data_IF_685487290548
#
_entry.id   IF_685487290548
#
_cell.length_a   1.000
_cell.length_b   1.000
_cell.length_c   1.000
_cell.angle_alpha   90.00
_cell.angle_beta   90.00
_cell.angle_gamma   90.00
#
_symmetry.space_group_name_H-M   'P 1'
#
loop_
_entity.id
_entity.type
_entity.pdbx_description
1 polymer ?
#
# COMPACT_ATOMS: atom_id res chain seq x y z
N UNK A 1 24.29 -11.44 -13.02
CA UNK A 1 24.42 -11.56 -11.17
C UNK A 1 25.39 -10.92 -11.50
N UNK A 2 25.52 -10.23 -10.14
CA UNK A 2 26.40 -9.08 -9.66
C UNK A 2 26.49 -9.51 -7.95
N UNK A 3 27.54 -9.50 -7.69
CA UNK A 3 28.69 -9.54 -6.49
C UNK A 3 28.53 -7.91 -5.84
N UNK A 4 27.94 -7.82 -4.27
CA UNK A 4 27.72 -6.64 -3.97
C UNK A 4 28.03 -7.16 -2.38
N UNK A 5 27.82 -5.61 -1.85
CA UNK A 5 27.71 -5.47 -0.35
C UNK A 5 27.04 -4.83 -0.19
N UNK A 6 26.11 -5.01 1.10
CA UNK A 6 25.37 -4.35 2.31
C UNK A 6 25.87 -3.54 3.21
N UNK A 7 25.75 -2.25 3.15
CA UNK A 7 26.26 -1.55 4.51
C UNK A 7 24.94 -0.24 4.99
N UNK A 8 24.76 -0.54 6.39
CA UNK A 8 24.20 1.05 7.21
C UNK A 8 24.98 1.63 7.67
N UNK A 9 25.31 2.77 7.25
CA UNK A 9 25.83 3.73 7.44
C UNK A 9 27.62 3.73 7.14
N UNK A 10 28.26 2.81 8.11
CA UNK A 10 30.03 2.58 7.69
C UNK A 10 29.59 1.40 8.31
N UNK A 11 29.01 0.55 8.96
CA UNK A 11 28.67 -0.55 9.09
C UNK A 11 28.42 -1.41 8.08
N UNK A 12 29.44 -2.43 7.75
CA UNK A 12 29.38 -3.78 6.59
C UNK A 12 28.19 -4.68 6.85
N UNK A 13 27.33 -4.85 7.13
CA UNK A 13 25.95 -6.05 7.35
C UNK A 13 25.96 -7.18 6.27
N UNK A 14 26.88 -7.52 4.94
CA UNK A 14 26.86 -8.81 4.67
C UNK A 14 27.68 -8.05 3.26
N UNK A 15 27.53 -9.61 2.47
CA UNK A 15 28.07 -9.84 1.18
C UNK A 15 26.50 -9.92 0.27
N UNK A 16 26.47 -10.01 -0.68
CA UNK A 16 25.10 -10.44 -1.40
C UNK A 16 24.91 -10.27 -3.13
N UNK A 17 24.16 -11.17 -2.93
CA UNK A 17 24.15 -11.31 -4.88
C UNK A 17 22.68 -10.39 -5.59
N UNK A 18 23.09 -9.67 -6.50
CA UNK A 18 22.16 -8.67 -7.21
C UNK A 18 21.58 -9.28 -8.51
N UNK A 19 20.40 -9.53 -8.24
CA UNK A 19 19.42 -10.02 -10.11
C UNK A 19 19.21 -8.88 -10.11
N UNK A 20 19.47 -7.72 -11.46
CA UNK A 20 18.67 -7.01 -11.94
C UNK A 20 17.46 -7.47 -12.83
N UNK A 21 16.21 -6.94 -12.32
CA UNK A 21 15.29 -7.43 -12.98
C UNK A 21 14.77 -6.63 -14.33
N UNK A 22 15.20 -5.63 -14.29
CA UNK A 22 14.73 -4.08 -15.81
C UNK A 22 16.41 -3.77 -16.17
N UNK A 23 16.64 -3.17 -17.13
CA UNK A 23 18.17 -2.57 -17.67
C UNK A 23 18.96 -1.52 -16.93
N UNK A 24 17.84 -0.35 -16.47
CA UNK A 24 18.01 0.94 -16.15
C UNK A 24 18.31 0.93 -14.67
N UNK A 25 19.13 0.28 -13.69
CA UNK A 25 19.77 0.96 -12.47
C UNK A 25 21.05 0.67 -12.76
N UNK A 26 21.85 2.11 -13.00
CA UNK A 26 23.13 2.99 -12.43
C UNK A 26 23.48 2.30 -11.39
N UNK A 27 24.21 0.81 -11.01
CA UNK A 27 25.08 0.63 -9.88
C UNK A 27 26.10 0.63 -10.33
N UNK A 28 26.50 1.82 -10.75
CA UNK A 28 27.93 1.81 -10.65
C UNK A 28 29.13 1.42 -9.63
N UNK A 29 28.60 2.07 -8.51
CA UNK A 29 28.94 1.59 -7.09
C UNK A 29 28.18 0.49 -7.15
N UNK A 30 29.09 -1.10 -6.81
CA UNK A 30 28.62 -2.31 -6.76
C UNK A 30 28.20 -2.55 -4.84
N UNK A 31 27.40 -1.50 -4.13
CA UNK A 31 27.53 -0.99 -3.46
C UNK A 31 26.09 -0.93 -2.95
N UNK A 32 25.54 -1.59 -1.67
CA UNK A 32 24.17 -0.94 -1.21
C UNK A 32 23.98 -0.10 -0.35
N UNK A 33 24.08 1.40 0.22
CA UNK A 33 25.04 1.89 1.62
C UNK A 33 22.99 2.42 2.07
N UNK A 34 22.20 1.46 2.99
CA UNK A 34 21.43 1.91 3.67
C UNK A 34 21.34 3.31 4.71
N UNK A 35 20.47 4.19 4.44
CA UNK A 35 20.47 4.94 5.03
C UNK A 35 19.59 5.47 6.18
N UNK A 36 18.50 5.00 5.87
CA UNK A 36 17.33 5.13 6.63
C UNK A 36 16.22 3.65 6.25
N UNK A 37 15.64 3.58 7.60
CA UNK A 37 14.33 2.64 7.71
C UNK A 37 12.80 3.41 7.00
N UNK A 38 12.37 2.97 6.38
CA UNK A 38 10.70 3.79 6.13
C UNK A 38 9.87 3.66 7.40
N UNK A 39 8.89 4.71 6.97
CA UNK A 39 7.87 4.52 8.42
C UNK A 39 7.25 3.05 7.76
N UNK A 40 6.72 2.69 9.13
CA UNK A 40 6.06 1.27 9.11
C UNK A 40 5.10 1.43 8.58
N UNK A 41 4.55 0.24 7.25
CA UNK A 41 3.33 0.27 7.04
C UNK A 41 2.06 -0.46 7.89
N UNK A 42 0.79 -0.07 8.23
CA UNK A 42 -0.15 -0.50 8.80
C UNK A 42 -1.40 -1.32 8.33
N UNK A 43 -1.42 -0.61 7.08
CA UNK A 43 -2.62 -1.20 6.27
C UNK A 43 -2.27 -1.89 4.95
N UNK A 44 -1.36 -2.15 4.26
CA UNK A 44 -0.73 -3.01 3.18
C UNK A 44 0.67 -2.88 3.28
N UNK A 45 0.80 -4.72 3.14
CA UNK A 45 2.11 -4.24 3.27
C UNK A 45 3.21 -3.58 2.27
N UNK A 46 4.41 -3.41 2.37
CA UNK A 46 5.56 -2.28 1.64
C UNK A 46 5.46 -2.75 -0.08
N UNK A 47 5.34 -4.04 -0.08
CA UNK A 47 5.09 -4.64 -1.25
C UNK A 47 4.17 -4.78 -2.46
N UNK A 48 3.44 -4.09 -1.26
CA UNK A 48 2.20 -3.71 -2.24
C UNK A 48 1.71 -2.63 -2.96
N UNK A 49 1.88 -1.77 -1.86
CA UNK A 49 2.25 -0.39 -1.97
C UNK A 49 3.27 -0.41 -3.08
N UNK A 50 4.55 -0.76 -3.21
CA UNK A 50 5.86 -0.36 -4.11
C UNK A 50 5.27 -0.76 -5.36
N UNK A 51 4.89 -2.36 -5.31
CA UNK A 51 4.34 -2.56 -6.95
C UNK A 51 3.37 -1.69 -7.54
N UNK A 52 2.66 -1.00 -6.35
CA UNK A 52 1.98 0.31 -7.29
C UNK A 52 2.30 1.50 -7.98
N UNK A 53 2.83 2.27 -7.10
CA UNK A 53 4.10 3.13 -7.35
C UNK A 53 5.26 3.35 -7.82
N UNK A 54 5.87 1.76 -7.89
CA UNK A 54 6.95 1.92 -8.62
C UNK A 54 6.83 2.05 -10.04
N UNK A 55 7.20 2.54 -11.12
CA UNK A 55 6.62 3.26 -12.61
C UNK A 55 7.35 1.39 -13.36
N UNK A 56 8.60 0.57 -13.28
CA UNK A 56 8.81 0.08 -13.15
C UNK A 56 8.70 -1.35 -12.46
N UNK A 57 7.97 -1.27 -11.96
CA UNK A 57 8.06 -2.48 -10.77
C UNK A 57 9.19 -2.89 -10.00
N UNK A 58 9.60 -4.30 -10.27
CA UNK A 58 10.48 -4.81 -9.02
C UNK A 58 11.67 -4.55 -10.32
N UNK A 59 12.44 -3.42 -9.40
CA UNK A 59 14.28 -3.28 -10.51
C UNK A 59 15.27 -4.00 -10.63
N UNK A 60 15.18 -4.85 -9.08
CA UNK A 60 16.52 -5.74 -8.86
C UNK A 60 15.88 -6.64 -7.43
N UNK A 61 16.45 -8.05 -7.61
CA UNK A 61 16.14 -8.57 -6.48
C UNK A 61 17.43 -8.93 -6.05
N UNK A 62 17.61 -9.19 -4.45
CA UNK A 62 19.16 -8.90 -3.39
C UNK A 62 19.17 -10.26 -2.73
N UNK A 63 20.12 -11.57 -3.28
CA UNK A 63 19.91 -12.56 -2.49
C UNK A 63 21.01 -12.78 -1.55
N UNK A 64 21.62 -12.67 -0.03
CA UNK A 64 22.46 -13.25 1.04
C UNK A 64 23.33 -14.59 0.24
N UNK A 65 24.57 -13.75 0.27
CA UNK A 65 25.59 -15.35 -0.33
C UNK A 65 25.41 -16.44 1.10
N UNK A 66 25.73 -15.80 2.03
CA UNK A 66 25.70 -16.62 3.56
C UNK A 66 24.36 -16.97 4.09
N UNK A 67 24.39 -18.24 4.78
CA UNK A 67 22.97 -19.11 5.11
C UNK A 67 22.92 -19.08 6.59
N UNK A 68 23.85 -18.27 7.09
CA UNK A 68 24.16 -18.09 8.86
C UNK A 68 22.72 -17.17 9.30
N UNK A 69 22.24 -17.90 10.39
CA UNK A 69 20.87 -16.78 10.56
C UNK A 69 21.38 -15.82 11.74
N UNK A 70 22.55 -15.72 12.16
CA UNK A 70 23.16 -14.99 13.12
C UNK A 70 24.10 -13.35 12.57
N UNK A 71 23.56 -13.00 11.05
CA UNK A 71 24.29 -12.46 10.74
C UNK A 71 23.86 -11.05 10.73
N UNK A 72 24.05 -9.67 10.82
CA UNK A 72 23.80 -8.00 10.80
C UNK A 72 22.74 -8.36 9.99
N UNK A 73 23.39 -9.15 8.27
CA UNK A 73 22.29 -9.07 7.30
C UNK A 73 20.55 -9.79 7.58
N UNK A 74 20.87 -10.90 8.47
CA UNK A 74 19.60 -11.42 8.91
C UNK A 74 18.55 -10.81 9.91
N UNK A 75 19.50 -10.08 10.57
CA UNK A 75 18.94 -8.80 11.45
C UNK A 75 17.93 -7.83 10.84
N UNK A 76 18.83 -7.10 9.79
CA UNK A 76 18.41 -6.31 9.35
C UNK A 76 17.08 -6.63 8.49
N UNK A 77 17.19 -7.72 7.35
CA UNK A 77 16.28 -8.62 7.21
C UNK A 77 14.83 -8.94 7.72
N UNK A 78 15.16 -9.22 9.20
CA UNK A 78 13.88 -9.45 9.95
C UNK A 78 13.74 -8.81 10.30
N UNK A 79 14.03 -7.57 10.91
CA UNK A 79 13.43 -6.51 11.31
C UNK A 79 12.48 -5.67 10.17
N UNK A 80 13.01 -5.76 8.81
CA UNK A 80 12.09 -5.33 7.90
C UNK A 80 10.87 -6.28 7.64
N UNK A 81 10.83 -7.12 8.04
CA UNK A 81 9.95 -8.09 7.66
C UNK A 81 8.55 -8.17 8.87
N UNK A 82 9.46 -7.92 9.95
CA UNK A 82 8.42 -8.19 11.40
C UNK A 82 8.03 -6.83 11.52
N UNK A 83 8.16 -5.52 10.86
CA UNK A 83 7.96 -3.85 10.84
C UNK A 83 7.28 -3.55 10.01
N UNK A 84 7.24 -4.12 9.02
CA UNK A 84 6.70 -3.85 7.36
C UNK A 84 7.15 -2.63 7.10
N UNK A 85 8.45 -2.64 7.09
CA UNK A 85 9.32 -1.69 6.59
C UNK A 85 10.18 -2.02 5.70
N UNK A 86 10.51 -1.06 5.24
CA UNK A 86 11.63 -0.66 3.65
C UNK A 86 13.15 -0.23 4.45
N UNK A 87 14.36 -1.05 3.23
CA UNK A 87 15.76 -0.54 3.78
C UNK A 87 15.63 0.78 2.93
N UNK A 88 16.03 1.58 3.28
CA UNK A 88 16.04 2.66 1.84
C UNK A 88 17.64 2.97 1.70
N UNK A 89 17.73 2.84 0.34
CA UNK A 89 19.24 3.36 -0.36
C UNK A 89 18.88 4.80 -1.19
N UNK A 90 19.53 5.92 -1.07
CA UNK A 90 19.00 7.13 -1.53
C UNK A 90 19.89 6.87 -3.43
N UNK A 91 19.84 7.01 -4.37
CA UNK A 91 19.70 6.81 -5.98
C UNK A 91 20.14 7.92 -6.93
N UNK A 92 20.57 9.12 -6.05
CA UNK A 92 20.58 10.29 -6.92
C UNK A 92 19.19 10.95 -7.12
N UNK A 93 18.39 10.86 -8.08
CA UNK A 93 17.18 11.55 -8.04
C UNK A 93 16.13 10.45 -7.97
N UNK A 94 16.20 9.13 -6.88
CA UNK A 94 15.14 8.13 -7.03
C UNK A 94 15.78 7.28 -5.64
N UNK A 95 14.97 7.08 -4.74
CA UNK A 95 15.20 6.36 -3.78
C UNK A 95 14.87 4.79 -4.30
N UNK A 96 15.75 3.63 -3.97
CA UNK A 96 15.90 2.05 -3.76
C UNK A 96 15.27 2.24 -2.70
N UNK A 97 13.83 1.03 -2.73
CA UNK A 97 13.00 0.82 -1.38
C UNK A 97 13.44 -0.98 -1.56
N UNK A 98 14.26 -1.77 -0.14
CA UNK A 98 14.08 -2.57 -0.29
C UNK A 98 13.27 -3.67 0.64
N UNK A 99 13.05 -4.17 -0.43
CA UNK A 99 11.15 -4.95 0.77
C UNK A 99 11.75 -6.52 1.10
N UNK A 100 11.96 -6.96 2.24
CA UNK A 100 12.45 -8.05 2.50
C UNK A 100 11.06 -8.92 2.56
N UNK A 101 11.56 -10.27 1.64
CA UNK A 101 10.78 -11.21 1.43
C UNK A 101 10.88 -12.27 2.16
N UNK A 102 10.04 -12.79 2.21
CA UNK A 102 10.38 -14.22 3.09
C UNK A 102 9.97 -15.40 2.19
N UNK A 103 11.04 -15.90 1.44
CA UNK A 103 11.21 -17.16 0.36
C UNK A 103 11.62 -18.72 1.14
N UNK A 104 11.33 -19.81 0.48
CA UNK A 104 11.10 -20.83 1.25
C UNK A 104 11.57 -21.66 0.36
N UNK A 105 13.23 -22.38 -0.04
CA UNK A 105 13.19 -23.13 -0.98
C UNK A 105 13.86 -24.29 -0.52
N UNK A 106 13.46 -25.52 -0.77
CA UNK A 106 13.50 -26.84 -0.17
C UNK A 106 13.99 -26.39 1.57
N UNK A 107 13.29 -26.31 1.94
CA UNK A 107 13.61 -26.24 4.08
C UNK A 107 14.09 -25.03 4.42
N UNK A 108 15.37 -24.43 3.84
CA UNK A 108 16.00 -23.54 3.78
C UNK A 108 15.61 -21.75 3.45
N UNK A 109 15.59 -21.01 4.61
CA UNK A 109 14.99 -20.09 4.67
C UNK A 109 16.25 -18.79 4.45
N UNK A 110 16.26 -18.66 2.80
CA UNK A 110 17.16 -17.49 2.12
C UNK A 110 16.90 -16.39 2.30
N UNK A 111 17.90 -15.33 2.65
CA UNK A 111 17.18 -13.92 2.83
C UNK A 111 17.51 -13.45 1.56
N UNK A 112 16.32 -12.75 1.25
CA UNK A 112 16.16 -12.29 0.01
C UNK A 112 15.25 -10.86 0.08
N UNK A 113 15.59 -10.24 -0.73
CA UNK A 113 15.29 -8.70 -0.92
C UNK A 113 14.99 -8.51 -1.99
N UNK A 114 13.24 -7.77 -2.06
CA UNK A 114 13.08 -6.99 -3.41
C UNK A 114 13.15 -5.33 -3.78
N UNK A 115 14.25 -5.18 -4.67
CA UNK A 115 14.32 -3.53 -4.93
C UNK A 115 13.32 -2.82 -5.92
N UNK A 116 12.43 -1.13 -5.23
CA UNK A 116 11.84 -0.69 -5.93
C UNK A 116 12.55 0.34 -6.30
N UNK A 117 12.36 0.83 -7.77
CA UNK A 117 12.78 2.38 -7.43
C UNK A 117 11.71 3.35 -7.45
N UNK A 118 11.56 4.72 -6.81
CA UNK A 118 10.98 5.14 -6.51
C UNK A 118 11.26 6.84 -6.61
N UNK A 119 10.31 7.66 -6.94
CA UNK A 119 10.81 9.25 -6.37
C UNK A 119 10.87 9.56 -4.77
N UNK A 120 11.79 10.47 -4.47
CA UNK A 120 12.31 10.42 -3.06
C UNK A 120 11.07 10.72 -2.21
N UNK A 121 10.54 10.34 -1.43
CA UNK A 121 9.34 10.37 -0.25
C UNK A 121 7.98 9.88 -0.64
N UNK A 122 8.50 9.25 -1.81
CA UNK A 122 7.10 8.93 -2.33
C UNK A 122 6.31 7.78 -1.83
N UNK A 123 7.09 7.20 -1.15
CA UNK A 123 6.73 5.78 -0.57
C UNK A 123 5.85 6.30 1.23
N UNK A 124 6.64 7.06 1.78
CA UNK A 124 6.08 7.54 2.66
C UNK A 124 4.74 8.34 2.85
N UNK A 125 4.73 8.96 1.84
CA UNK A 125 3.80 10.10 1.40
C UNK A 125 2.69 9.18 1.25
N UNK A 126 2.56 7.65 0.53
CA UNK A 126 1.64 6.77 -0.12
C UNK A 126 0.98 6.33 1.44
N UNK A 127 2.02 6.38 2.41
CA UNK A 127 1.80 5.55 3.91
C UNK A 127 0.43 6.51 4.42
N UNK A 128 1.40 7.75 4.42
CA UNK A 128 0.39 8.96 5.36
C UNK A 128 -1.12 8.97 4.47
N UNK A 129 -0.45 8.95 3.18
CA UNK A 129 -2.41 8.78 2.73
C UNK A 129 -3.35 7.50 2.91
N UNK A 130 -2.45 6.29 2.95
CA UNK A 130 -2.83 5.41 3.09
C UNK A 130 -3.96 5.26 4.45
N UNK A 131 -2.58 5.73 5.71
CA UNK A 131 -3.20 5.68 7.09
C UNK A 131 -3.93 6.91 7.32
N UNK A 132 -4.22 7.86 6.53
CA UNK A 132 -5.21 8.96 6.72
C UNK A 132 -6.31 8.44 6.25
N UNK A 133 -7.02 7.95 5.47
CA UNK A 133 -8.01 7.46 5.23
C UNK A 133 -8.59 5.94 5.59
N UNK A 134 -9.61 6.30 6.21
CA UNK A 134 -10.17 4.43 6.50
C UNK A 134 -10.97 3.88 5.72
N UNK A 135 -11.02 4.36 4.27
CA UNK A 135 -11.87 3.76 3.45
C UNK A 135 -10.99 3.21 2.71
N UNK A 136 -10.80 1.83 2.48
CA UNK A 136 -9.50 1.01 1.86
C UNK A 136 -9.08 1.62 0.10
N UNK A 137 -7.64 1.59 -0.11
CA UNK A 137 -7.60 2.10 -1.42
C UNK A 137 -7.58 0.27 -2.61
N UNK A 138 -8.22 0.83 -3.39
CA UNK A 138 -8.22 -0.03 -4.80
C UNK A 138 -7.64 0.64 -5.79
N UNK A 139 -6.51 0.20 -6.36
CA UNK A 139 -5.69 0.56 -7.62
C UNK A 139 -6.46 -0.46 -8.63
N UNK A 140 -6.90 0.62 -9.80
CA UNK A 140 -7.75 0.06 -10.92
C UNK A 140 -6.81 -0.68 -12.24
N UNK A 141 -5.89 -1.38 -11.43
CA UNK A 141 -4.80 -1.63 -12.16
C UNK A 141 -4.99 -3.30 -12.18
N UNK A 142 -5.84 -4.19 -12.81
CA UNK A 142 -6.58 -5.28 -12.20
C UNK A 142 -6.14 -5.89 -11.52
N UNK A 143 -7.56 -6.84 -10.70
CA UNK A 143 -7.70 -7.15 -10.06
C UNK A 143 -7.10 -7.35 -8.64
N UNK A 144 -6.27 -6.43 -8.34
CA UNK A 144 -5.40 -6.36 -7.28
C UNK A 144 -5.67 -4.90 -6.24
N UNK A 145 -6.50 -6.03 -4.99
CA UNK A 145 -7.18 -5.83 -3.83
C UNK A 145 -5.93 -5.26 -3.08
N UNK A 146 -5.45 -4.06 -2.60
CA UNK A 146 -4.70 -3.84 -1.85
C UNK A 146 -4.64 -4.13 -0.62
N UNK A 147 -6.16 -3.52 0.33
CA UNK A 147 -6.73 -3.49 1.50
C UNK A 147 -8.14 -3.11 1.04
N UNK A 148 -9.13 -4.19 2.14
CA UNK A 148 -10.82 -3.97 1.54
C UNK A 148 -11.05 -4.09 3.09
N UNK A 149 -11.58 -2.93 3.35
CA UNK A 149 -12.40 -2.90 4.92
C UNK A 149 -13.97 -3.15 4.43
N UNK A 150 -14.61 -4.38 5.47
CA UNK A 150 -15.75 -4.30 5.77
C UNK A 150 -16.39 -3.67 6.76
N UNK A 151 -17.42 -3.35 7.04
CA UNK A 151 -18.18 -2.71 7.81
C UNK A 151 -18.09 -3.13 9.49
N UNK A 152 -17.39 -4.74 9.40
CA UNK A 152 -17.25 -4.97 10.80
C UNK A 152 -15.96 -4.40 11.01
N UNK A 153 -15.38 -4.31 9.90
CA UNK A 153 -13.82 -3.90 10.35
C UNK A 153 -13.49 -2.77 10.91
N UNK A 154 -14.29 -1.62 10.44
CA UNK A 154 -14.36 -0.62 10.71
C UNK A 154 -14.87 -0.11 12.42
N UNK A 155 -15.95 -1.04 12.48
CA UNK A 155 -16.46 -1.18 13.86
C UNK A 155 -15.33 -1.83 14.87
N UNK A 156 -14.92 -3.15 14.66
CA UNK A 156 -13.31 -3.54 14.76
C UNK A 156 -12.78 -2.74 15.75
N UNK A 157 -12.26 -1.66 14.75
CA UNK A 157 -11.59 -0.38 15.09
C UNK A 157 -11.76 0.28 15.44
N UNK A 158 -12.54 1.28 15.29
CA UNK A 158 -13.57 2.15 15.92
C UNK A 158 -12.98 1.61 17.96
N UNK A 159 -13.87 0.73 17.83
CA UNK A 159 -13.83 -0.15 19.61
C UNK A 159 -12.64 0.05 19.64
N UNK A 160 -11.68 -1.27 19.35
CA UNK A 160 -10.17 -1.24 19.64
C UNK A 160 -9.67 0.67 19.97
N UNK A 161 -9.72 1.66 18.95
CA UNK A 161 -9.29 3.00 19.38
C UNK A 161 -10.16 3.40 20.61
N UNK A 162 -11.35 3.23 20.61
CA UNK A 162 -12.27 3.53 21.82
C UNK A 162 -11.70 3.24 23.36
N UNK A 163 -11.04 1.92 23.38
CA UNK A 163 -10.73 1.01 24.88
C UNK A 163 -8.91 2.10 24.90
N UNK A 164 -8.33 1.70 23.54
CA UNK A 164 -7.28 2.59 23.83
C UNK A 164 -6.98 4.01 24.51
N UNK A 165 -8.37 4.71 24.11
CA UNK A 165 -8.79 6.34 24.59
C UNK A 165 -8.93 6.30 26.01
N UNK A 166 -9.60 5.36 26.38
CA UNK A 166 -9.94 5.40 27.68
C UNK A 166 -8.73 4.82 28.70
N UNK A 167 -7.40 4.44 28.31
CA UNK A 167 -6.74 3.69 29.26
C UNK A 167 -5.71 5.19 28.90
N UNK A 168 -5.45 6.24 27.99
CA UNK A 168 -3.83 6.95 27.56
C UNK A 168 -4.31 8.24 28.30
N UNK A 169 -3.14 8.34 28.94
CA UNK A 169 -3.00 9.77 30.06
C UNK A 169 -2.38 11.13 29.05
N UNK A 170 -1.73 10.56 27.81
CA UNK A 170 -1.12 12.18 27.28
C UNK A 170 -2.14 12.64 25.99
N UNK A 171 -2.64 14.25 26.56
CA UNK A 171 -3.88 14.92 25.87
C UNK A 171 -3.25 14.82 24.84
N UNK A 172 -2.08 15.09 24.25
CA UNK A 172 -2.45 14.87 22.72
C UNK A 172 -2.19 13.77 21.58
N UNK A 173 -1.96 12.63 22.34
CA UNK A 173 -2.13 11.13 21.83
C UNK A 173 -3.97 11.33 21.95
N UNK A 174 -4.33 11.25 23.00
CA UNK A 174 -5.84 11.25 22.88
C UNK A 174 -6.39 12.13 21.62
N UNK A 175 -5.52 13.10 21.98
CA UNK A 175 -6.83 14.25 20.62
C UNK A 175 -6.56 13.59 19.30
N UNK A 176 -5.16 12.88 18.95
CA UNK A 176 -4.91 12.22 18.01
C UNK A 176 -5.70 10.75 17.55
N UNK A 177 -5.95 10.03 18.67
CA UNK A 177 -7.02 9.10 18.47
C UNK A 177 -7.95 9.16 18.42
N UNK A 178 -8.65 10.37 19.02
CA UNK A 178 -10.12 10.94 18.70
C UNK A 178 -10.69 11.10 17.16
N UNK A 179 -9.37 12.12 16.80
CA UNK A 179 -9.28 12.51 15.08
C UNK A 179 -9.46 11.25 14.31
N UNK A 180 -8.51 10.46 14.69
CA UNK A 180 -8.86 8.63 13.87
C UNK A 180 -10.15 8.14 14.04
N UNK A 181 -10.76 8.31 15.42
CA UNK A 181 -12.70 7.57 15.17
C UNK A 181 -13.24 8.35 14.48
N UNK A 182 -13.06 9.60 14.49
CA UNK A 182 -13.91 10.46 13.74
C UNK A 182 -13.51 10.16 12.14
N UNK A 183 -12.53 9.63 11.66
CA UNK A 183 -12.43 9.88 10.63
C UNK A 183 -13.13 8.19 9.78
N UNK A 184 -12.78 7.21 11.04
CA UNK A 184 -13.71 5.77 10.66
C UNK A 184 -15.21 6.10 10.49
N UNK A 185 -15.79 6.89 11.73
CA UNK A 185 -17.37 7.14 11.92
C UNK A 185 -17.65 7.56 10.52
N UNK A 186 -17.03 8.94 10.32
CA UNK A 186 -17.49 9.68 8.93
C UNK A 186 -17.04 8.74 7.77
N UNK A 187 -15.80 8.01 7.31
CA UNK A 187 -15.99 7.10 6.27
C UNK A 187 -16.86 6.01 6.33
N UNK A 188 -17.36 5.24 7.63
CA UNK A 188 -18.52 4.32 7.27
C UNK A 188 -19.55 4.78 7.07
N UNK A 189 -20.05 6.45 7.28
CA UNK A 189 -21.31 6.67 6.92
C UNK A 189 -21.44 6.77 5.52
N UNK A 190 -20.07 7.58 4.85
CA UNK A 190 -20.64 7.56 3.37
C UNK A 190 -20.44 5.91 2.94
N UNK A 191 -19.56 5.29 3.15
CA UNK A 191 -20.28 3.84 2.88
C UNK A 191 -21.38 2.83 2.88
N UNK A 192 -21.82 3.24 3.89
CA UNK A 192 -23.14 2.66 4.17
C UNK A 192 -24.23 3.80 3.41
N UNK A 193 -24.27 4.90 3.07
CA UNK A 193 -24.74 5.73 2.54
C UNK A 193 -25.00 5.17 0.87
N UNK A 194 -23.69 5.13 0.37
CA UNK A 194 -23.66 4.30 -1.05
C UNK A 194 -24.05 2.80 -0.95
N UNK A 195 -23.99 1.93 -0.30
CA UNK A 195 -24.12 0.45 -0.33
C UNK A 195 -25.54 0.39 -0.19
N UNK A 196 -26.06 1.16 0.82
CA UNK A 196 -27.90 1.16 0.34
C UNK A 196 -28.36 2.17 -0.34
N UNK A 197 -27.96 2.97 -0.98
CA UNK A 197 -28.40 4.04 -1.18
C UNK A 197 -28.15 4.61 -2.73
N UNK A 198 -27.23 3.94 -3.18
CA UNK A 198 -26.18 4.45 -4.99
C UNK A 198 -26.50 5.79 -4.82
N UNK A 199 -25.93 6.49 -3.75
CA UNK A 199 -25.74 7.79 -3.30
C UNK A 199 -25.10 8.22 -2.25
N UNK A 200 -24.45 9.22 -2.23
CA UNK A 200 -23.68 9.79 -0.33
C UNK A 200 -24.18 11.55 -0.66
N UNK A 201 -24.09 11.56 0.75
CA UNK A 201 -24.44 13.09 1.15
C UNK A 201 -22.97 13.60 1.36
N UNK A 202 -22.38 14.53 0.69
CA UNK A 202 -21.40 15.19 0.85
C UNK A 202 -21.84 16.81 0.73
N UNK A 203 -20.82 17.28 1.85
CA UNK A 203 -21.12 18.71 2.41
C UNK A 203 -22.50 19.50 1.54
N UNK A 204 -23.93 18.57 2.56
CA UNK A 204 -24.98 18.88 2.39
C UNK A 204 -25.54 18.71 1.06
N UNK A 205 -24.68 17.69 -0.16
CA UNK A 205 -25.19 17.39 -1.40
C UNK A 205 -25.26 16.08 -1.78
N UNK A 206 -26.40 15.86 -2.29
CA UNK A 206 -26.69 14.58 -3.00
C UNK A 206 -25.89 14.66 -4.22
N UNK A 207 -24.86 13.05 -4.27
CA UNK A 207 -24.21 12.87 -5.10
C UNK A 207 -24.49 11.57 -5.32
N UNK A 208 -25.20 11.41 -6.55
CA UNK A 208 -25.99 9.99 -7.22
C UNK A 208 -24.72 9.31 -8.03
N UNK A 209 -24.94 7.94 -7.85
CA UNK A 209 -24.02 7.04 -9.04
C UNK A 209 -23.82 7.67 -10.62
N UNK A 210 -22.91 7.23 -11.16
CA UNK A 210 -22.61 7.67 -12.76
C UNK A 210 -22.69 6.17 -13.29
N UNK A 211 -22.74 6.00 -14.45
CA UNK A 211 -21.86 5.16 -15.17
C UNK A 211 -20.57 5.21 -15.24
N UNK A 212 -19.53 4.69 -15.46
CA UNK A 212 -18.37 5.07 -15.88
C UNK A 212 -17.90 3.52 -17.05
N UNK A 213 -17.64 4.21 -18.13
CA UNK A 213 -17.02 3.25 -18.98
C UNK A 213 -15.29 2.89 -18.82
N UNK A 214 -14.64 1.98 -18.57
CA UNK A 214 -13.48 1.70 -18.51
C UNK A 214 -13.57 0.98 -19.75
N UNK A 215 -12.27 1.09 -20.64
CA UNK A 215 -11.62 0.73 -21.86
C UNK A 215 -11.42 -0.63 -21.55
N UNK A 216 -11.47 -1.57 -22.71
CA UNK A 216 -10.80 -2.54 -22.94
C UNK A 216 -9.39 -2.48 -22.60
N UNK A 217 -8.34 -3.34 -22.28
CA UNK A 217 -6.84 -3.28 -21.71
C UNK A 217 -6.23 -4.20 -23.02
N UNK A 218 -7.35 -4.73 -23.48
CA UNK A 218 -6.60 -5.80 -25.15
C UNK A 218 -7.80 -5.86 -25.79
N UNK A 219 -7.74 -6.38 -27.16
CA UNK A 219 -8.83 -6.51 -28.21
C UNK A 219 -9.91 -7.65 -28.15
N UNK A 220 -9.36 -8.40 -27.00
CA UNK A 220 -10.68 -9.73 -26.33
C UNK A 220 -10.84 -9.57 -25.44
N UNK A 221 -11.02 -8.30 -24.43
CA UNK A 221 -12.03 -7.93 -23.55
C UNK A 221 -12.90 -6.87 -24.14
N UNK A 222 -14.26 -7.20 -23.46
CA UNK A 222 -15.08 -6.25 -23.58
C UNK A 222 -14.86 -5.08 -22.43
N UNK A 223 -15.60 -3.76 -22.96
CA UNK A 223 -15.32 -2.62 -22.40
C UNK A 223 -15.86 -2.92 -20.83
N UNK A 224 -15.70 -2.46 -19.70
CA UNK A 224 -16.38 -2.66 -18.42
C UNK A 224 -17.27 -1.22 -17.83
N UNK A 225 -18.51 -1.27 -17.95
CA UNK A 225 -19.35 -0.25 -17.16
C UNK A 225 -19.15 -0.51 -15.74
N UNK A 226 -18.74 0.20 -15.30
CA UNK A 226 -19.15 0.60 -13.49
C UNK A 226 -19.75 1.38 -13.01
N UNK A 227 -20.53 1.25 -12.05
CA UNK A 227 -21.12 2.33 -10.46
C UNK A 227 -20.03 3.01 -9.83
N UNK A 228 -20.16 4.24 -10.48
CA UNK A 228 -19.12 5.40 -10.34
C UNK A 228 -19.84 6.79 -9.20
N UNK A 229 -18.98 6.91 -7.74
CA UNK A 229 -19.32 8.31 -7.46
C UNK A 229 -17.70 8.62 -6.99
N UNK A 230 -17.63 9.98 -7.53
CA UNK A 230 -16.10 10.67 -7.26
C UNK A 230 -17.13 11.65 -6.14
N UNK A 231 -15.97 11.81 -5.12
CA UNK A 231 -15.69 12.94 -3.86
C UNK A 231 -14.93 13.52 -3.94
N UNK A 232 -14.35 14.36 -4.93
CA UNK A 232 -12.99 15.01 -5.19
C UNK A 232 -12.02 15.61 -3.96
N UNK A 233 -13.07 16.97 -3.42
CA UNK A 233 -12.61 16.94 -2.32
C UNK A 233 -12.56 16.89 -0.81
N UNK A 234 -12.54 15.06 -1.16
CA UNK A 234 -12.31 14.17 -0.05
C UNK A 234 -11.14 13.48 -0.30
N UNK A 235 -10.93 13.14 -2.02
CA UNK A 235 -9.72 12.29 -2.72
C UNK A 235 -10.90 10.79 -2.47
N UNK A 236 -11.76 10.57 -2.81
CA UNK A 236 -12.87 9.60 -2.06
C UNK A 236 -13.09 9.15 -3.92
N UNK A 237 -13.21 7.49 -4.21
CA UNK A 237 -13.95 6.78 -5.27
C UNK A 237 -14.47 5.76 -4.74
N UNK A 238 -15.92 5.81 -5.21
CA UNK A 238 -16.71 4.52 -4.97
C UNK A 238 -17.27 3.78 -5.88
N UNK A 239 -16.89 2.64 -5.91
CA UNK A 239 -17.61 1.40 -7.27
C UNK A 239 -18.13 -0.27 -6.55
N UNK A 240 -18.37 -0.83 -7.58
CA UNK A 240 -18.45 -2.15 -7.24
C UNK A 240 -17.39 -3.09 -8.25
N UNK A 241 -17.07 -4.41 -7.92
CA UNK A 241 -16.48 -5.37 -8.21
C UNK A 241 -17.75 -5.83 -9.97
N UNK A 242 -18.68 -6.03 -9.20
CA UNK A 242 -19.79 -6.67 -10.34
C UNK A 242 -20.65 -5.68 -11.12
N UNK A 243 -20.88 -4.93 -11.91
CA UNK A 243 -21.93 -4.35 -12.36
C UNK A 243 -22.95 -4.76 -12.74
N UNK A 244 -22.88 -6.47 -12.62
CA UNK A 244 -24.24 -7.22 -13.45
C UNK A 244 -25.24 -7.47 -12.16
N UNK A 245 -25.25 -7.53 -11.18
CA UNK A 245 -25.76 -7.96 -9.91
C UNK A 245 -26.58 -7.07 -9.36
N UNK A 246 -27.88 -6.72 -9.61
CA UNK A 246 -29.19 -6.23 -9.07
C UNK A 246 -29.64 -7.07 -8.63
N UNK A 247 -29.38 -7.18 -7.25
CA UNK A 247 -30.15 -8.22 -5.94
C UNK A 247 -29.93 -9.38 -6.08
N UNK A 248 -29.89 -9.95 -4.91
CA UNK A 248 -30.62 -11.70 -4.51
C UNK A 248 -28.77 -12.34 -4.20
N UNK A 249 -28.19 -12.01 -3.91
CA UNK A 249 -27.19 -13.16 -2.62
C UNK A 249 -26.43 -12.24 -2.61
N UNK A 250 -26.16 -12.09 -1.26
CA UNK A 250 -25.38 -11.42 -0.27
C UNK A 250 -25.97 -11.50 1.38
N UNK A 251 -26.36 -12.26 1.52
CA UNK A 251 -26.28 -12.99 2.80
C UNK A 251 -25.17 -13.29 3.50
N UNK A 252 -24.15 -12.80 4.10
CA UNK A 252 -22.50 -12.99 3.91
C UNK A 252 -22.09 -12.22 3.07
N UNK A 253 -20.70 -11.72 3.54
CA UNK A 253 -19.81 -10.77 2.67
C UNK A 253 -20.04 -9.53 1.99
N UNK A 254 -19.76 -8.55 2.39
CA UNK A 254 -19.73 -6.95 2.37
C UNK A 254 -18.44 -7.19 1.25
N UNK A 255 -18.31 -6.56 0.30
CA UNK A 255 -16.89 -5.87 -0.80
C UNK A 255 -18.13 -4.94 -1.59
N UNK A 256 -17.89 -3.88 -1.18
CA UNK A 256 -18.14 -2.60 -1.75
C UNK A 256 -16.84 -1.67 -1.87
N UNK A 257 -16.20 -1.68 -2.85
CA UNK A 257 -14.63 -1.11 -3.28
C UNK A 257 -14.51 0.91 -3.40
N UNK A 258 -13.50 1.40 -2.60
CA UNK A 258 -12.94 2.27 -2.82
C UNK A 258 -11.54 2.63 -3.25
N UNK A 259 -11.85 3.46 -4.15
CA UNK A 259 -10.32 3.69 -4.84
C UNK A 259 -10.00 4.87 -4.55
N UNK A 260 -9.10 5.78 -3.92
CA UNK A 260 -8.37 7.09 -3.73
C UNK A 260 -7.40 6.46 -4.89
N UNK A 261 -7.42 6.79 -6.28
CA UNK A 261 -6.47 7.40 -7.13
C UNK A 261 -6.44 8.84 -7.28
N UNK A 262 -5.17 9.37 -7.07
CA UNK A 262 -4.85 10.68 -8.06
C UNK A 262 -4.72 10.60 -9.06
N UNK A 263 -4.97 10.72 -10.02
CA UNK A 263 -4.43 11.41 -11.58
C UNK A 263 -4.88 12.80 -11.46
N UNK A 264 -4.34 13.60 -11.59
CA UNK A 264 -4.43 15.75 -12.78
C UNK A 264 -5.18 14.91 -13.92
N UNK A 265 -6.26 15.49 -13.81
CA UNK A 265 -6.79 14.87 -15.10
C UNK A 265 -6.35 16.18 -16.24
N UNK A 266 -5.06 16.01 -17.30
CA UNK A 266 -4.70 16.73 -18.09
C UNK A 266 -5.87 17.00 -18.77
N UNK A 267 -6.52 18.23 -18.42
CA UNK A 267 -7.47 18.91 -19.62
C UNK A 267 -6.31 19.85 -20.48
N UNK A 268 -6.01 19.20 -22.21
CA UNK A 268 -6.57 19.84 -22.95
C UNK A 268 -7.89 19.44 -23.69
#
# INVERSE_FOLDING_TARGET
MLNSVIYQGNSLLGEVEIYPQNQKIDMTNKEIRISHFSLPSERCPPLAVLHTIAPSGVCLKVKSKSESGDSPLFSLHSSCLRENKTAVMPLGKEELHLVAMSSRKNDEQYLCFWGFSVAPGLFNSSLVMLNLRCLGMVFDLDKTLIVANTMRSFEDRIDALQQKINTEVDPQRIAGMLAEVKRYKDDKIILKQYAENDQVVDNGKVIKVRSEIVPALSDNHQPIVRPLIRLQERNIILTRINPGSRRHQFQSETNLWFSSLCCPSEQL
#
